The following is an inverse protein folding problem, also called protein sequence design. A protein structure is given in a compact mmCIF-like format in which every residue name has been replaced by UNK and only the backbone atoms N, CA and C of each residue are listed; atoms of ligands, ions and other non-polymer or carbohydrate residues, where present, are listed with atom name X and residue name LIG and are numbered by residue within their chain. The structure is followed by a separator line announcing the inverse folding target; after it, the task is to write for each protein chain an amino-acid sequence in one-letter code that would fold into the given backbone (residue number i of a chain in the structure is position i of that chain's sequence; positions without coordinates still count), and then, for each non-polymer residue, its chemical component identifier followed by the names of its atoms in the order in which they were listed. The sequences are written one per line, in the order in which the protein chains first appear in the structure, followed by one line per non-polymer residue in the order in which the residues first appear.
data_IF_313115642312
#
_entry.id   IF_313115642312
#
_cell.length_a   1.000
_cell.length_b   1.000
_cell.length_c   1.000
_cell.angle_alpha   90.00
_cell.angle_beta   90.00
_cell.angle_gamma   90.00
#
_symmetry.space_group_name_H-M   'P 1'
#
loop_
_entity.id
_entity.type
_entity.pdbx_description
1 polymer ?
#
# COMPACT_ATOMS: atom_id res chain seq x y z
N UNK A 1 -16.13 6.57 17.65
CA UNK A 1 -17.90 6.98 17.45
C UNK A 1 -17.54 8.63 17.93
N UNK A 2 -16.18 9.65 17.86
CA UNK A 2 -16.39 10.84 17.81
C UNK A 2 -16.44 11.69 16.64
N UNK A 3 -15.87 10.82 15.51
CA UNK A 3 -15.70 11.83 14.36
C UNK A 3 -17.02 12.59 13.72
N UNK A 4 -17.82 12.33 13.82
CA UNK A 4 -18.77 12.52 13.40
C UNK A 4 -19.83 13.74 13.87
N UNK A 5 -19.61 13.97 15.22
CA UNK A 5 -20.75 14.68 15.59
C UNK A 5 -19.78 16.40 15.55
N UNK A 6 -18.64 16.42 15.60
CA UNK A 6 -17.71 16.96 15.42
C UNK A 6 -18.31 17.87 13.95
N UNK A 7 -18.40 17.04 12.87
CA UNK A 7 -19.04 17.44 11.31
C UNK A 7 -20.38 17.85 11.10
N UNK A 8 -20.58 17.27 12.24
CA UNK A 8 -22.71 18.05 12.30
C UNK A 8 -22.46 19.37 13.22
N UNK A 9 -21.73 19.53 13.97
CA UNK A 9 -21.36 20.49 14.94
C UNK A 9 -21.04 21.91 13.92
N UNK A 10 -20.07 21.49 12.86
CA UNK A 10 -19.46 22.78 12.46
C UNK A 10 -20.35 22.71 10.85
N UNK A 11 -20.92 22.22 10.28
CA UNK A 11 -21.92 22.45 9.62
C UNK A 11 -23.01 23.28 9.88
N UNK A 12 -23.63 23.47 11.26
CA UNK A 12 -24.44 23.95 11.78
C UNK A 12 -24.16 24.95 12.14
N UNK A 13 -23.14 26.22 12.05
CA UNK A 13 -22.60 27.11 12.60
C UNK A 13 -21.69 27.99 11.41
N UNK A 14 -22.35 27.36 10.09
CA UNK A 14 -21.84 28.51 8.88
C UNK A 14 -20.57 28.88 8.93
N UNK A 15 -19.89 28.41 9.31
CA UNK A 15 -18.14 28.14 9.18
C UNK A 15 -17.63 27.62 8.40
N UNK A 16 -17.01 28.27 7.22
CA UNK A 16 -16.26 28.23 6.23
C UNK A 16 -15.91 26.67 6.75
N UNK A 17 -16.23 25.46 6.07
CA UNK A 17 -15.57 23.95 6.41
C UNK A 17 -14.53 24.08 5.38
N UNK A 18 -12.98 24.74 5.59
CA UNK A 18 -12.51 24.58 3.65
C UNK A 18 -12.27 23.44 3.44
N UNK A 19 -12.93 23.09 2.19
CA UNK A 19 -13.25 21.61 1.54
C UNK A 19 -11.59 21.00 1.60
N UNK A 20 -10.48 21.33 2.55
CA UNK A 20 -9.38 20.65 2.25
C UNK A 20 -9.34 20.16 3.87
N UNK A 21 -9.49 19.11 4.18
CA UNK A 21 -8.36 17.81 4.23
C UNK A 21 -8.53 16.51 4.18
N UNK A 22 -10.04 15.97 4.26
CA UNK A 22 -10.84 14.56 4.30
C UNK A 22 -9.85 13.91 3.50
N UNK A 23 -9.69 14.35 2.24
CA UNK A 23 -9.40 13.30 0.72
C UNK A 23 -7.93 13.41 0.87
N UNK A 24 -7.04 14.04 1.22
CA UNK A 24 -5.38 14.60 0.76
C UNK A 24 -4.86 14.33 1.93
N UNK A 25 -4.65 13.14 2.96
CA UNK A 25 -3.61 13.02 3.74
C UNK A 25 -2.72 11.43 3.02
N UNK A 26 -2.59 11.75 1.64
CA UNK A 26 -1.56 11.03 1.39
C UNK A 26 -2.14 9.30 1.20
N UNK A 27 -3.29 9.20 -0.41
CA UNK A 27 -3.81 8.16 -1.55
C UNK A 27 -2.37 7.95 -2.19
N UNK A 28 -1.65 7.40 -2.46
CA UNK A 28 -0.61 7.26 -3.56
C UNK A 28 -1.78 6.87 -4.85
N UNK A 29 -1.73 7.60 -5.90
CA UNK A 29 -2.24 7.57 -7.04
C UNK A 29 -2.49 6.21 -7.33
N UNK A 30 -3.26 5.80 -7.85
CA UNK A 30 -3.48 4.44 -8.73
C UNK A 30 -2.28 3.69 -9.34
N UNK A 31 -2.27 4.65 -10.21
CA UNK A 31 -1.35 4.66 -11.38
C UNK A 31 -0.04 4.51 -10.22
N UNK A 32 0.57 5.44 -9.31
CA UNK A 32 1.96 4.52 -8.67
C UNK A 32 1.91 3.73 -7.31
N UNK A 33 0.54 3.20 -7.38
CA UNK A 33 0.40 1.92 -6.74
C UNK A 33 0.82 0.70 -8.04
N UNK A 34 0.29 1.14 -8.95
CA UNK A 34 0.36 0.18 -9.86
C UNK A 34 1.87 -0.09 -10.33
N UNK A 35 2.77 1.26 -10.14
CA UNK A 35 4.01 0.67 -10.89
C UNK A 35 4.70 -0.11 -9.16
N UNK A 36 4.35 0.37 -8.32
CA UNK A 36 5.14 -0.62 -7.31
C UNK A 36 4.47 -1.96 -7.27
N UNK A 37 3.66 -2.26 -7.40
CA UNK A 37 2.84 -3.65 -7.70
C UNK A 37 3.51 -4.48 -9.03
N UNK A 38 4.13 -3.49 -9.94
CA UNK A 38 4.76 -3.77 -11.24
C UNK A 38 6.30 -4.48 -10.72
N UNK A 39 7.11 -3.08 -10.36
CA UNK A 39 8.10 -3.22 -9.62
C UNK A 39 8.53 -4.53 -8.58
N UNK A 40 8.00 -4.81 -7.79
CA UNK A 40 8.21 -5.79 -6.76
C UNK A 40 8.13 -7.20 -7.37
N UNK A 41 6.68 -6.78 -8.60
CA UNK A 41 7.00 -8.60 -9.39
C UNK A 41 8.13 -8.67 -10.74
N UNK A 42 8.33 -7.53 -10.57
CA UNK A 42 9.43 -7.66 -11.89
C UNK A 42 10.88 -7.74 -10.95
N UNK A 43 10.86 -7.70 -10.10
CA UNK A 43 12.08 -8.22 -9.13
C UNK A 43 12.20 -9.55 -8.54
N UNK A 44 10.86 -9.49 -8.19
CA UNK A 44 10.85 -11.03 -7.71
C UNK A 44 10.91 -12.17 -8.59
N UNK A 45 10.71 -11.40 -10.46
CA UNK A 45 10.87 -12.39 -11.77
C UNK A 45 13.00 -12.29 -11.46
N UNK A 46 13.00 -11.32 -11.95
CA UNK A 46 14.45 -11.06 -11.62
C UNK A 46 15.13 -12.01 -10.86
N UNK A 47 15.12 -12.39 -9.53
CA UNK A 47 15.86 -13.00 -8.70
C UNK A 47 15.44 -14.44 -8.86
N UNK A 48 14.56 -14.72 -9.95
CA UNK A 48 13.84 -16.12 -10.17
C UNK A 48 12.87 -17.04 -9.41
N UNK A 49 12.24 -16.29 -8.27
CA UNK A 49 11.42 -16.21 -7.14
C UNK A 49 10.41 -16.89 -8.03
N UNK A 50 9.55 -17.35 -7.53
CA UNK A 50 8.15 -18.29 -7.71
C UNK A 50 6.83 -17.46 -7.18
N UNK A 51 5.73 -17.25 -6.90
CA UNK A 51 4.95 -16.10 -6.21
C UNK A 51 4.61 -17.34 -4.53
N UNK A 52 4.84 -18.70 -5.05
CA UNK A 52 4.94 -20.07 -3.97
C UNK A 52 6.33 -19.67 -2.89
N UNK A 53 7.10 -18.91 -3.33
CA UNK A 53 8.52 -19.05 -2.40
C UNK A 53 8.46 -18.03 -1.93
N UNK A 54 7.90 -16.98 -2.71
CA UNK A 54 7.70 -15.30 -1.77
C UNK A 54 6.68 -16.02 -0.31
N UNK A 55 5.35 -16.34 -0.76
CA UNK A 55 4.85 -16.63 0.34
C UNK A 55 5.09 -17.53 1.14
N UNK A 56 5.43 -18.75 1.31
CA UNK A 56 6.47 -19.21 2.30
C UNK A 56 7.41 -18.47 2.70
N UNK A 57 7.89 -17.43 2.08
CA UNK A 57 9.12 -16.52 3.08
C UNK A 57 8.24 -15.69 4.07
N UNK A 58 6.98 -15.79 3.68
CA UNK A 58 6.19 -14.79 4.25
C UNK A 58 4.98 -14.96 5.55
N UNK A 59 5.40 -16.87 5.14
CA UNK A 59 4.23 -17.52 6.07
C UNK A 59 2.64 -17.38 5.81
N UNK A 60 2.57 -17.35 4.70
CA UNK A 60 1.13 -16.77 3.73
C UNK A 60 0.91 -17.86 2.96
N UNK A 61 -0.09 -17.64 2.54
CA UNK A 61 -0.73 -18.65 1.05
C UNK A 61 -0.07 -17.91 0.18
N UNK A 62 -0.04 -18.63 -1.12
CA UNK A 62 0.28 -18.58 -2.50
C UNK A 62 -0.61 -17.51 -3.05
N UNK A 63 -1.63 -18.01 -2.96
CA UNK A 63 -3.29 -16.90 -3.37
C UNK A 63 -2.83 -15.42 -2.34
N UNK A 64 -2.79 -15.49 -1.22
CA UNK A 64 -2.64 -14.21 -0.35
C UNK A 64 -1.92 -13.64 -1.06
N UNK A 65 -0.63 -14.19 -1.19
CA UNK A 65 1.01 -13.52 -1.59
C UNK A 65 0.53 -12.75 -3.58
N UNK A 66 -0.30 -13.88 -3.78
CA UNK A 66 -0.52 -13.06 -5.61
C UNK A 66 -1.74 -12.03 -5.27
N UNK A 67 -2.83 -11.76 -3.80
CA UNK A 67 -3.75 -10.83 -4.29
C UNK A 67 -2.63 -9.68 -3.57
N UNK A 68 -1.74 -9.74 -2.70
CA UNK A 68 -0.89 -8.94 -2.21
C UNK A 68 0.17 -8.18 -3.59
N UNK A 69 0.79 -8.85 -4.36
CA UNK A 69 1.17 -8.56 -5.72
C UNK A 69 0.75 -7.46 -6.58
N UNK A 70 -1.01 -7.82 -6.77
CA UNK A 70 -1.56 -7.24 -7.47
C UNK A 70 -2.41 -5.98 -6.86
N UNK A 71 -2.59 -5.90 -5.77
CA UNK A 71 -2.82 -4.73 -4.90
C UNK A 71 -2.15 -4.21 -3.57
N UNK A 72 -1.29 -3.88 -4.04
CA UNK A 72 -0.39 -3.78 -2.97
C UNK A 72 -0.52 -2.26 -1.92
N UNK A 73 -1.97 -1.79 -2.26
CA UNK A 73 -2.76 -0.92 -1.68
C UNK A 73 -3.33 -1.16 0.07
N UNK A 74 -4.08 -2.68 -0.25
CA UNK A 74 -4.64 -3.06 1.05
C UNK A 74 -3.49 -4.28 1.46
N UNK A 75 -2.53 -4.16 1.53
CA UNK A 75 -0.48 -4.90 1.95
C UNK A 75 -0.46 -3.62 3.52
N UNK A 76 -0.52 -4.64 4.07
CA UNK A 76 0.16 -3.80 5.52
C UNK A 76 1.41 -3.61 5.20
N UNK A 77 2.01 -2.27 5.96
CA UNK A 77 3.16 -2.29 5.54
C UNK A 77 4.28 -2.39 5.85
N UNK A 78 4.23 -3.62 6.86
CA UNK A 78 5.09 -4.33 7.46
C UNK A 78 5.32 -5.19 6.99
N UNK A 79 4.16 -6.25 5.80
CA UNK A 79 4.43 -7.04 4.96
C UNK A 79 5.37 -6.41 3.20
N UNK A 80 5.13 -5.41 3.48
CA UNK A 80 6.33 -4.93 2.39
C UNK A 80 7.42 -4.51 2.53
N UNK A 81 7.63 -4.62 3.89
CA UNK A 81 9.11 -4.32 4.28
C UNK A 81 9.86 -5.74 4.26
N UNK A 82 9.00 -6.56 4.51
CA UNK A 82 9.57 -7.76 4.63
C UNK A 82 9.85 -8.35 3.35
N UNK A 83 8.74 -8.25 2.22
CA UNK A 83 8.71 -8.10 0.46
C UNK A 83 10.15 -7.40 0.25
N UNK A 84 10.41 -6.34 0.47
CA UNK A 84 11.27 -5.83 0.30
C UNK A 84 13.14 -6.31 0.55
N UNK A 85 12.58 -7.15 2.03
CA UNK A 85 14.10 -7.72 2.61
C UNK A 85 14.40 -8.74 1.39
N UNK A 86 13.20 -9.52 1.54
CA UNK A 86 13.35 -10.68 0.79
C UNK A 86 14.15 -10.66 -0.57
N UNK A 87 13.68 -9.38 -1.20
CA UNK A 87 13.61 -9.02 -3.16
C UNK A 87 14.73 -8.11 -2.92
N UNK A 88 15.61 -8.27 -1.79
CA UNK A 88 17.47 -7.25 -1.38
C UNK A 88 17.19 -5.80 -2.30
N UNK A 89 16.04 -5.29 -1.85
CA UNK A 89 15.94 -3.66 -1.68
C UNK A 89 15.45 -3.31 -0.74
N UNK A 90 15.99 -1.95 -0.41
CA UNK A 90 15.21 -0.55 0.45
C UNK A 90 14.06 -0.27 -0.25
N UNK A 91 13.39 -0.05 1.04
CA UNK A 91 11.91 0.41 0.77
C UNK A 91 12.08 1.75 -0.28
N UNK A 92 13.30 2.85 -0.26
CA UNK A 92 13.60 3.68 -0.83
C UNK A 92 13.74 3.32 -2.20
N UNK A 93 14.30 1.96 -2.69
CA UNK A 93 14.69 1.79 -3.88
C UNK A 93 13.27 1.51 -4.32
N UNK A 94 12.45 0.48 -3.63
CA UNK A 94 10.90 0.51 -3.87
C UNK A 94 10.19 1.93 -4.53
N UNK A 95 10.24 2.57 -3.63
CA UNK A 95 9.45 4.11 -4.15
C UNK A 95 10.25 4.57 -5.35
N UNK A 96 11.28 4.47 -5.60
CA UNK A 96 11.74 5.05 -6.96
C UNK A 96 11.03 4.69 -8.06
N UNK A 97 10.15 5.43 -8.56
CA UNK A 97 9.53 5.28 -9.41
C UNK A 97 9.12 6.30 -10.47
#
# INVERSE_FOLDING_TARGET
MHVKYFYSFAKSINVPIHPMEQKRIIAMDEKTLKKISDKIRSKRIEMGYSQEYMANQLGISQNVYSQNERNIASVPFSRVLKMTAILNISFVQLMNI
#
